data_IF_977248066706
#
_entry.id   IF_977248066706
#
_cell.length_a   1.000
_cell.length_b   1.000
_cell.length_c   1.000
_cell.angle_alpha   90.00
_cell.angle_beta   90.00
_cell.angle_gamma   90.00
#
_symmetry.space_group_name_H-M   'P 1'
#
loop_
_entity.id
_entity.type
_entity.pdbx_description
1 polymer ?
#
# COMPACT_ATOMS: atom_id res chain seq x y z
N UNK A 1 21.82 -3.73 48.83
CA UNK A 1 20.97 -3.64 48.26
C UNK A 1 20.08 -2.47 48.77
N UNK A 2 19.99 -0.86 48.83
CA UNK A 2 19.37 0.44 49.16
C UNK A 2 17.85 0.46 48.70
N UNK A 3 16.91 -0.44 49.31
CA UNK A 3 15.66 0.33 48.33
C UNK A 3 14.96 0.49 49.81
N UNK A 4 14.01 0.91 49.99
CA UNK A 4 13.09 1.11 50.83
C UNK A 4 11.94 -0.06 51.08
N UNK A 5 12.16 -0.47 52.85
CA UNK A 5 10.91 -1.25 53.40
C UNK A 5 9.59 -1.04 52.67
N UNK A 6 9.28 0.13 52.79
CA UNK A 6 8.21 0.36 51.63
C UNK A 6 7.16 -0.12 50.73
N UNK A 7 8.57 0.22 49.66
CA UNK A 7 8.65 -0.37 48.64
C UNK A 7 8.81 -1.81 48.48
N UNK A 8 9.40 -2.53 49.18
CA UNK A 8 9.43 -4.11 49.15
C UNK A 8 7.99 -5.01 49.45
N UNK A 9 7.63 -3.71 50.72
CA UNK A 9 5.94 -4.44 50.91
C UNK A 9 4.72 -3.77 50.20
N UNK A 10 5.24 -2.81 49.14
CA UNK A 10 3.90 -2.61 48.29
C UNK A 10 4.60 -3.74 46.76
N UNK A 11 5.78 -4.32 46.64
CA UNK A 11 5.40 -5.61 45.72
C UNK A 11 5.34 -6.44 46.20
N UNK A 12 5.37 -6.62 47.48
CA UNK A 12 5.29 -7.99 47.86
C UNK A 12 3.21 -8.07 47.90
N UNK A 13 2.75 -7.41 48.55
CA UNK A 13 1.40 -7.02 48.10
C UNK A 13 0.43 -7.11 47.01
N UNK A 14 1.17 -6.55 46.16
CA UNK A 14 0.82 -6.64 44.80
C UNK A 14 0.42 -7.69 44.33
N UNK A 15 1.85 -8.23 44.31
CA UNK A 15 1.83 -9.59 44.07
C UNK A 15 0.73 -10.60 44.21
N UNK A 16 0.24 -10.42 45.66
CA UNK A 16 0.06 -11.33 46.68
C UNK A 16 -1.46 -11.26 45.82
N UNK A 17 -2.03 -9.82 45.05
CA UNK A 17 -3.12 -9.65 44.74
C UNK A 17 -3.24 -10.03 43.48
N UNK A 18 -2.33 -9.62 42.32
CA UNK A 18 -2.38 -9.58 40.89
C UNK A 18 -1.74 -10.75 40.64
N UNK A 19 -0.80 -11.35 40.81
CA UNK A 19 0.17 -12.73 40.73
C UNK A 19 1.16 -12.14 39.49
N UNK A 20 1.11 -10.56 39.67
CA UNK A 20 1.91 -9.80 38.52
C UNK A 20 2.77 -8.40 39.00
N UNK A 21 4.07 -8.87 38.72
CA UNK A 21 4.90 -7.54 39.10
C UNK A 21 4.95 -6.48 37.87
N UNK A 22 4.38 -6.90 36.98
CA UNK A 22 4.05 -5.97 36.21
C UNK A 22 3.62 -4.89 36.35
N UNK A 23 3.92 -3.47 35.92
CA UNK A 23 3.24 -2.36 35.56
C UNK A 23 2.23 -2.65 35.19
N UNK A 24 0.72 -2.17 35.50
CA UNK A 24 0.00 -1.83 34.74
C UNK A 24 0.03 -0.41 33.96
N UNK A 25 -0.83 0.08 32.60
CA UNK A 25 -0.63 1.32 32.24
C UNK A 25 -2.09 2.03 32.95
N UNK A 26 -1.21 3.20 32.96
CA UNK A 26 -1.73 4.30 34.24
C UNK A 26 -2.81 5.30 32.92
N UNK A 27 -4.08 5.37 33.67
CA UNK A 27 -4.75 6.09 32.89
C UNK A 27 -4.71 7.07 32.23
N UNK A 28 -3.77 7.72 32.54
CA UNK A 28 -3.33 8.62 31.34
C UNK A 28 -4.65 9.87 30.89
N UNK A 29 -3.95 10.66 30.59
CA UNK A 29 -5.13 11.91 30.37
C UNK A 29 -6.35 11.69 29.47
N UNK A 30 -7.46 11.92 30.10
CA UNK A 30 -8.93 11.75 29.03
C UNK A 30 -8.61 12.39 27.56
N UNK A 31 -8.87 11.70 26.71
CA UNK A 31 -8.73 11.82 25.13
C UNK A 31 -10.12 13.56 25.25
N UNK A 32 -9.68 14.52 24.15
CA UNK A 32 -9.96 15.51 24.02
C UNK A 32 -11.56 15.49 23.48
N UNK A 33 -11.87 14.21 22.35
CA UNK A 33 -12.79 14.11 21.97
C UNK A 33 -13.64 13.02 22.63
N UNK A 34 -15.04 12.70 22.48
CA UNK A 34 -15.65 11.60 23.05
C UNK A 34 -15.70 10.32 21.74
N UNK A 35 -16.17 9.36 22.05
CA UNK A 35 -16.39 8.67 20.71
C UNK A 35 -17.44 8.71 19.90
N UNK A 36 -18.86 9.40 20.53
CA UNK A 36 -19.70 10.03 19.30
C UNK A 36 -19.27 11.30 18.69
N UNK A 37 -18.27 12.17 19.27
CA UNK A 37 -17.56 13.18 18.05
C UNK A 37 -16.60 12.46 17.41
N UNK A 38 -15.93 11.47 17.91
CA UNK A 38 -14.61 10.57 16.78
C UNK A 38 -15.89 10.22 16.00
N UNK A 39 -16.79 9.73 15.73
CA UNK A 39 -17.45 8.88 14.85
C UNK A 39 -18.37 9.86 13.85
N UNK A 40 -18.49 10.99 14.25
CA UNK A 40 -19.11 12.38 13.93
C UNK A 40 -18.55 12.41 12.62
N UNK A 41 -16.97 12.62 13.01
CA UNK A 41 -15.48 13.49 11.97
C UNK A 41 -15.36 11.93 11.32
N UNK A 42 -15.69 11.05 11.45
CA UNK A 42 -15.31 9.87 10.62
C UNK A 42 -16.05 9.60 9.26
N UNK A 43 -17.54 9.94 9.93
CA UNK A 43 -18.64 9.52 8.86
C UNK A 43 -18.51 11.10 8.23
N UNK A 44 -18.51 12.36 8.05
CA UNK A 44 -18.71 13.41 8.12
C UNK A 44 -17.33 13.19 6.62
N UNK A 45 -15.90 13.09 7.21
CA UNK A 45 -14.74 12.65 6.40
C UNK A 45 -15.13 11.88 5.15
N UNK A 46 -15.74 10.12 5.56
CA UNK A 46 -16.57 9.49 4.53
C UNK A 46 -17.70 10.15 3.29
N UNK A 47 -18.44 11.12 3.64
CA UNK A 47 -19.31 11.07 2.75
C UNK A 47 -18.45 12.35 1.89
N UNK A 48 -17.45 13.37 2.55
CA UNK A 48 -17.13 14.32 1.78
C UNK A 48 -15.12 14.01 1.91
N UNK A 49 -15.31 12.76 0.97
CA UNK A 49 -13.91 11.92 0.78
C UNK A 49 -12.81 12.94 -0.11
N UNK A 50 -13.30 13.95 -0.86
CA UNK A 50 -12.23 15.07 -1.40
C UNK A 50 -12.06 16.28 -1.04
N UNK A 51 -13.00 16.48 -0.08
CA UNK A 51 -12.76 17.83 0.81
C UNK A 51 -11.53 17.95 1.70
N UNK A 52 -10.62 18.80 1.14
CA UNK A 52 -9.12 19.20 1.88
C UNK A 52 -9.97 19.24 3.68
N UNK A 53 -8.80 18.59 4.58
CA UNK A 53 -9.13 18.40 5.54
C UNK A 53 -9.29 19.53 6.56
N UNK A 54 -9.27 20.94 6.08
CA UNK A 54 -9.59 21.96 7.12
C UNK A 54 -11.15 22.48 6.71
N UNK A 55 -11.49 21.98 5.85
CA UNK A 55 -13.04 22.33 5.63
C UNK A 55 -13.93 21.45 6.38
N UNK A 56 -13.07 20.00 6.70
CA UNK A 56 -14.53 19.00 7.60
C UNK A 56 -14.06 19.64 8.66
N UNK A 57 -12.58 20.06 9.51
CA UNK A 57 -12.74 20.34 10.76
C UNK A 57 -12.63 22.06 10.74
N UNK A 58 -13.81 22.60 11.18
CA UNK A 58 -13.25 23.78 11.52
C UNK A 58 -13.08 24.27 12.64
N UNK A 59 -13.62 23.04 13.81
CA UNK A 59 -13.39 23.27 15.13
C UNK A 59 -12.63 22.77 15.98
N UNK A 60 -11.83 21.49 15.25
CA UNK A 60 -10.74 20.71 15.95
C UNK A 60 -9.31 21.50 15.17
N UNK A 61 -8.26 21.44 15.92
CA UNK A 61 -6.68 21.27 15.32
C UNK A 61 -6.21 20.13 14.39
N UNK A 62 -6.13 20.53 13.22
CA UNK A 62 -5.92 19.67 12.51
C UNK A 62 -4.94 18.49 12.24
N UNK A 63 -4.35 18.50 13.47
CA UNK A 63 -3.32 17.26 13.64
C UNK A 63 -3.93 16.60 14.60
N UNK A 64 -4.95 16.98 15.81
CA UNK A 64 -5.68 15.82 16.39
C UNK A 64 -6.92 14.64 15.62
N UNK A 65 -7.20 16.08 14.40
CA UNK A 65 -8.24 15.43 13.00
C UNK A 65 -7.19 14.06 12.93
N UNK A 66 -6.06 14.59 12.23
CA UNK A 66 -5.37 13.55 11.74
C UNK A 66 -4.80 12.11 12.12
N UNK A 67 -4.54 12.21 13.66
CA UNK A 67 -4.58 11.54 14.40
C UNK A 67 -6.16 10.26 14.71
N UNK A 68 -7.23 10.74 14.68
CA UNK A 68 -8.29 10.17 14.80
C UNK A 68 -8.66 9.35 13.51
N UNK A 69 -8.26 9.96 12.43
CA UNK A 69 -8.69 9.52 10.89
C UNK A 69 -7.46 8.26 10.58
N UNK A 70 -6.49 8.83 11.40
CA UNK A 70 -5.18 7.72 11.02
C UNK A 70 -5.80 6.08 11.72
N UNK A 71 -6.02 6.09 13.21
CA UNK A 71 -6.61 5.73 14.01
C UNK A 71 -7.86 5.00 13.40
N UNK A 72 -8.70 5.43 12.48
CA UNK A 72 -9.59 5.00 11.62
C UNK A 72 -9.23 4.17 10.13
N UNK A 73 -8.02 4.33 9.86
CA UNK A 73 -6.65 4.02 9.00
C UNK A 73 -7.77 4.63 7.71
N UNK A 74 -7.94 6.00 7.79
CA UNK A 74 -8.74 7.11 6.85
C UNK A 74 -7.17 8.07 6.71
N UNK A 75 -6.27 7.26 5.34
CA UNK A 75 -5.11 8.32 4.98
C UNK A 75 -5.61 8.79 3.86
N UNK A 76 -4.72 10.66 3.80
CA UNK A 76 -5.14 11.15 2.60
C UNK A 76 -4.19 10.36 1.32
N UNK A 77 -5.03 9.90 0.28
CA UNK A 77 -4.11 9.71 -1.10
C UNK A 77 -3.98 10.77 -1.76
N UNK A 78 -2.39 11.30 -2.66
CA UNK A 78 -2.62 11.77 -4.13
C UNK A 78 -2.94 10.88 -4.76
N UNK A 79 -4.10 11.10 -5.94
CA UNK A 79 -4.42 10.42 -6.88
C UNK A 79 -3.45 10.89 -8.34
N UNK A 80 -2.85 9.77 -8.89
CA UNK A 80 -2.07 9.56 -9.87
C UNK A 80 -2.32 10.31 -11.10
N UNK A 81 -1.22 11.79 -11.21
CA UNK A 81 -1.65 12.73 -11.71
C UNK A 81 -2.35 12.73 -12.98
N UNK A 82 -2.00 11.57 -14.16
CA UNK A 82 -2.78 11.95 -14.89
C UNK A 82 -3.36 10.30 -15.73
N UNK A 83 -4.11 9.80 -15.13
CA UNK A 83 -4.92 8.07 -15.72
C UNK A 83 -5.63 8.48 -16.60
N UNK A 84 -5.66 7.82 -18.25
CA UNK A 84 -6.72 8.72 -18.80
C UNK A 84 -8.24 8.27 -18.67
N UNK A 85 -9.15 9.10 -19.15
CA UNK A 85 -10.34 8.80 -18.57
C UNK A 85 -10.86 7.35 -19.12
N UNK A 86 -11.14 6.38 -18.10
CA UNK A 86 -11.87 5.70 -18.71
C UNK A 86 -13.58 6.01 -19.06
N UNK A 87 -13.77 5.83 -20.31
CA UNK A 87 -15.50 5.62 -20.44
C UNK A 87 -15.81 4.75 -20.26
N UNK A 88 -17.82 4.90 -20.32
CA UNK A 88 -18.34 3.19 -19.93
C UNK A 88 -18.28 2.15 -20.98
N UNK A 89 -18.24 2.86 -22.29
CA UNK A 89 -17.37 1.59 -23.63
C UNK A 89 -16.00 1.57 -23.35
N UNK A 90 -14.95 2.21 -22.46
CA UNK A 90 -13.72 1.52 -22.66
C UNK A 90 -13.54 0.65 -21.11
N UNK A 91 -14.57 0.50 -20.05
CA UNK A 91 -14.68 -0.50 -19.56
C UNK A 91 -15.29 -1.30 -19.54
N UNK A 92 -16.47 -1.68 -20.70
CA UNK A 92 -17.26 -2.39 -20.97
C UNK A 92 -16.44 -3.33 -21.80
N UNK A 93 -15.66 -2.96 -22.86
CA UNK A 93 -14.53 -3.14 -23.30
C UNK A 93 -13.46 -4.07 -22.87
N UNK A 94 -13.07 -3.28 -21.50
CA UNK A 94 -12.06 -4.33 -20.57
C UNK A 94 -12.39 -5.30 -19.71
N UNK A 95 -13.80 -5.24 -19.40
CA UNK A 95 -14.77 -6.60 -18.58
C UNK A 95 -14.86 -7.45 -20.34
N UNK A 96 -15.11 -7.22 -21.06
CA UNK A 96 -15.88 -8.30 -22.39
C UNK A 96 -14.87 -9.25 -22.37
N UNK A 97 -13.16 -8.18 -22.62
CA UNK A 97 -11.67 -8.90 -22.91
C UNK A 97 -11.25 -9.96 -21.89
N UNK A 98 -11.32 -9.37 -20.33
CA UNK A 98 -11.01 -10.19 -19.53
C UNK A 98 -12.03 -11.20 -19.28
N UNK A 99 -13.08 -11.32 -19.39
CA UNK A 99 -14.28 -12.73 -19.41
C UNK A 99 -13.78 -13.55 -20.41
N UNK A 100 -13.46 -12.78 -21.91
CA UNK A 100 -12.99 -13.64 -23.03
C UNK A 100 -12.12 -14.81 -22.97
N UNK A 101 -11.02 -14.49 -21.97
CA UNK A 101 -9.62 -14.72 -21.24
C UNK A 101 -9.18 -15.15 -19.94
N UNK A 102 -10.24 -14.87 -19.48
CA UNK A 102 -10.00 -15.62 -17.42
C UNK A 102 -9.64 -16.70 -17.78
N UNK A 103 -10.60 -17.75 -17.99
CA UNK A 103 -10.10 -19.54 -18.09
C UNK A 103 -9.30 -19.83 -19.16
N UNK A 104 -8.46 -18.94 -20.01
CA UNK A 104 -7.35 -19.43 -20.53
C UNK A 104 -6.42 -20.44 -19.38
N UNK A 105 -5.72 -21.50 -20.46
CA UNK A 105 -4.80 -22.71 -19.73
C UNK A 105 -3.85 -21.86 -19.57
N UNK A 106 -2.90 -22.27 -18.73
CA UNK A 106 -1.55 -21.73 -18.72
C UNK A 106 -0.79 -22.04 -20.04
N UNK A 107 -0.90 -23.13 -21.07
CA UNK A 107 -0.16 -23.68 -22.12
C UNK A 107 -0.87 -22.39 -22.98
N UNK A 108 -2.19 -22.20 -23.35
CA UNK A 108 -2.49 -20.68 -23.94
C UNK A 108 -1.88 -19.79 -23.15
N UNK A 109 -1.55 -18.97 -22.80
CA UNK A 109 -0.37 -18.10 -22.13
C UNK A 109 0.59 -17.95 -22.29
N UNK A 110 1.49 -19.08 -22.31
CA UNK A 110 2.66 -19.67 -22.70
C UNK A 110 2.62 -19.28 -23.98
N UNK A 111 1.81 -19.11 -25.17
CA UNK A 111 1.75 -18.85 -26.17
C UNK A 111 1.61 -17.47 -26.69
N UNK A 112 1.50 -16.65 -25.56
CA UNK A 112 1.06 -14.82 -26.07
C UNK A 112 2.45 -14.19 -25.50
N UNK A 113 2.94 -13.54 -26.64
CA UNK A 113 3.95 -12.91 -26.93
C UNK A 113 3.13 -11.11 -26.94
N UNK A 114 3.60 -10.21 -25.58
CA UNK A 114 3.19 -9.05 -25.65
C UNK A 114 4.16 -7.97 -25.84
N UNK A 115 3.92 -7.41 -26.63
CA UNK A 115 4.92 -5.88 -27.36
C UNK A 115 4.33 -4.72 -26.86
N UNK A 116 5.06 -3.87 -26.42
CA UNK A 116 4.47 -2.58 -26.12
C UNK A 116 6.01 -1.73 -26.64
N UNK A 117 5.23 -0.27 -27.33
CA UNK A 117 6.37 0.78 -27.82
C UNK A 117 6.31 1.88 -26.62
N UNK A 118 7.69 1.90 -26.42
CA UNK A 118 8.21 2.83 -25.85
C UNK A 118 9.25 4.25 -26.42
N UNK A 119 8.61 5.19 -26.05
CA UNK A 119 9.14 6.28 -26.97
C UNK A 119 10.56 6.34 -25.67
N UNK A 120 11.88 6.87 -26.50
CA UNK A 120 13.30 6.82 -25.63
C UNK A 120 13.82 7.82 -26.83
N UNK A 121 14.27 9.03 -25.47
CA UNK A 121 14.62 10.40 -25.88
C UNK A 121 16.14 10.18 -26.24
N UNK A 122 16.75 9.92 -27.64
CA UNK A 122 18.10 9.79 -28.29
C UNK A 122 18.34 11.14 -28.04
N UNK A 123 19.13 11.39 -27.29
CA UNK A 123 20.21 13.00 -26.71
C UNK A 123 20.98 13.01 -28.43
N UNK A 124 20.95 14.23 -29.08
CA UNK A 124 21.77 14.73 -29.92
C UNK A 124 23.13 14.45 -30.48
N UNK A 125 23.67 13.30 -29.73
CA UNK A 125 25.05 12.58 -29.69
C UNK A 125 24.69 11.01 -30.37
N UNK A 126 25.26 11.22 -31.92
CA UNK A 126 25.17 10.34 -32.80
C UNK A 126 25.65 9.24 -32.27
N UNK A 127 27.18 9.35 -31.42
CA UNK A 127 27.73 7.87 -30.83
C UNK A 127 26.73 7.28 -30.14
N UNK A 128 26.01 7.69 -29.30
CA UNK A 128 25.38 7.05 -28.35
C UNK A 128 24.32 6.38 -28.99
N UNK A 129 23.76 7.03 -30.65
CA UNK A 129 22.53 6.57 -30.95
C UNK A 129 22.73 5.53 -31.83
N UNK A 130 24.52 5.15 -32.50
CA UNK A 130 24.64 4.23 -33.06
C UNK A 130 24.58 3.05 -31.91
N UNK A 131 25.59 3.52 -30.64
CA UNK A 131 25.48 2.07 -29.61
C UNK A 131 23.88 1.71 -28.94
N UNK A 132 22.99 2.58 -29.08
CA UNK A 132 21.55 2.16 -28.74
C UNK A 132 20.79 1.66 -30.01
N UNK A 133 21.37 1.44 -30.86
CA UNK A 133 20.91 0.81 -32.58
C UNK A 133 21.17 -0.33 -32.52
N UNK A 134 22.20 -0.45 -31.67
CA UNK A 134 23.23 -1.91 -31.93
C UNK A 134 23.20 -2.78 -30.89
N UNK A 135 23.18 -2.33 -29.34
CA UNK A 135 23.16 -2.96 -28.50
C UNK A 135 22.05 -3.74 -27.93
N UNK A 136 20.51 -3.17 -28.16
CA UNK A 136 19.69 -4.33 -27.84
C UNK A 136 19.56 -5.11 -29.09
N UNK A 137 19.47 -5.32 -30.30
CA UNK A 137 19.93 -6.56 -30.76
C UNK A 137 20.87 -7.49 -30.30
N UNK A 138 22.18 -7.05 -29.62
CA UNK A 138 22.88 -8.19 -29.25
C UNK A 138 23.02 -8.26 -27.82
N UNK A 139 21.93 -7.47 -27.30
CA UNK A 139 21.50 -8.10 -25.93
C UNK A 139 20.37 -9.70 -25.89
N UNK A 140 19.45 -8.82 -27.15
CA UNK A 140 18.22 -9.96 -27.26
C UNK A 140 19.23 -11.30 -27.78
N UNK A 141 19.95 -10.97 -28.77
CA UNK A 141 20.70 -12.38 -28.60
C UNK A 141 21.21 -13.39 -27.68
N UNK A 142 22.05 -12.47 -26.61
CA UNK A 142 22.31 -12.95 -24.89
C UNK A 142 20.98 -13.22 -24.33
N UNK A 143 19.89 -13.00 -24.74
CA UNK A 143 19.06 -12.90 -23.19
C UNK A 143 18.43 -14.82 -22.74
N UNK A 144 19.27 -14.92 -22.00
CA UNK A 144 18.92 -16.56 -21.47
C UNK A 144 17.77 -16.79 -21.23
N UNK A 145 16.74 -17.77 -21.65
CA UNK A 145 15.76 -18.44 -21.31
C UNK A 145 15.54 -18.52 -19.88
N UNK A 146 16.61 -18.90 -19.24
CA UNK A 146 16.92 -19.18 -17.96
C UNK A 146 15.92 -18.09 -17.35
N UNK A 147 16.43 -17.25 -17.22
CA UNK A 147 15.86 -15.93 -16.86
C UNK A 147 14.18 -16.04 -16.27
N UNK A 148 13.80 -15.78 -18.10
CA UNK A 148 12.38 -15.95 -18.16
C UNK A 148 11.81 -17.11 -17.20
N UNK A 149 12.43 -18.47 -17.43
CA UNK A 149 11.74 -19.40 -16.48
C UNK A 149 11.55 -18.89 -15.20
N UNK A 150 13.29 -18.60 -14.15
CA UNK A 150 13.01 -18.14 -13.33
C UNK A 150 11.67 -17.12 -12.70
N UNK A 151 11.65 -15.98 -13.38
CA UNK A 151 10.37 -14.94 -13.10
C UNK A 151 9.06 -15.61 -13.71
N UNK A 152 8.91 -16.66 -14.51
CA UNK A 152 7.25 -17.35 -14.36
C UNK A 152 7.17 -18.21 -13.41
N UNK A 153 8.49 -19.00 -13.06
CA UNK A 153 8.48 -19.99 -11.39
C UNK A 153 8.31 -19.32 -10.39
N UNK A 154 8.21 -17.90 -10.01
CA UNK A 154 8.36 -16.80 -9.08
C UNK A 154 7.10 -16.52 -9.08
N UNK A 155 6.11 -16.32 -10.36
CA UNK A 155 4.62 -15.34 -10.09
C UNK A 155 3.77 -16.25 -9.02
N UNK A 156 3.77 -17.57 -8.91
CA UNK A 156 2.52 -17.84 -7.50
C UNK A 156 2.96 -16.93 -6.17
N UNK A 157 4.22 -16.94 -5.92
CA UNK A 157 4.72 -16.21 -5.02
C UNK A 157 4.41 -14.57 -4.84
N UNK A 158 4.54 -13.99 -6.14
CA UNK A 158 4.01 -12.37 -6.80
C UNK A 158 2.90 -12.27 -5.93
N UNK A 159 2.32 -12.96 -6.68
CA UNK A 159 0.83 -13.73 -6.79
C UNK A 159 -0.13 -13.38 -5.28
N UNK A 160 0.66 -14.30 -4.10
CA UNK A 160 0.14 -14.50 -3.24
C UNK A 160 0.64 -12.94 -2.32
N UNK A 161 1.72 -12.59 -2.42
CA UNK A 161 2.05 -11.21 -1.61
C UNK A 161 1.31 -10.43 -2.22
N UNK A 162 0.82 -10.20 -3.13
CA UNK A 162 -0.08 -8.89 -3.88
C UNK A 162 -1.83 -9.33 -3.46
N UNK A 163 -2.20 -10.81 -2.95
CA UNK A 163 -3.16 -10.92 -2.76
C UNK A 163 -3.90 -10.27 -0.80
N UNK A 164 -1.97 -11.08 -0.31
CA UNK A 164 -1.77 -10.80 1.01
C UNK A 164 -1.94 -9.21 1.44
N UNK A 165 -1.65 -8.51 0.38
CA UNK A 165 -1.59 -6.92 0.44
C UNK A 165 -2.46 -6.34 0.33
N UNK A 166 -3.80 -6.73 -0.46
CA UNK A 166 -5.43 -6.33 -0.91
C UNK A 166 -4.49 -5.42 -2.08
N UNK A 167 -3.72 -5.85 -3.05
CA UNK A 167 -3.53 -5.13 -3.92
C UNK A 167 -2.87 -3.94 -3.68
N UNK A 168 -2.29 -3.48 -2.34
CA UNK A 168 -1.36 -2.71 -2.16
C UNK A 168 0.31 -3.10 -2.76
N UNK A 169 1.26 -2.32 -2.42
CA UNK A 169 2.53 -2.73 -3.23
C UNK A 169 3.74 -3.67 -1.95
N UNK A 170 4.20 -4.76 -3.25
CA UNK A 170 4.64 -6.16 -2.30
C UNK A 170 5.76 -5.45 -2.51
N UNK A 171 7.07 -5.95 -1.60
CA UNK A 171 8.50 -6.39 -1.77
C UNK A 171 9.12 -7.28 -2.84
N UNK A 172 8.39 -8.16 -3.14
CA UNK A 172 8.19 -9.10 -4.28
C UNK A 172 7.78 -8.29 -5.76
#
# INVERSE_FOLDING_TARGET
MGRDPTTIRRFINKYKKTVSIENLPRSGRPPALNIIEKNALVNEVKRNRRAPLHEVVNTLQPKTAKTILYEAEICSRVAAKKKPFISERHAAARISWYEKYKEKSASYRNQVIFSDESSVEITTNKSLEMKFKSAPRKEWENLDCTHFEAVVASMPRRINAELEANGGPTKY
#
